data_IF_010434886205
#
_entry.id   IF_010434886205
#
_cell.length_a   1.000
_cell.length_b   1.000
_cell.length_c   1.000
_cell.angle_alpha   90.00
_cell.angle_beta   90.00
_cell.angle_gamma   90.00
#
_symmetry.space_group_name_H-M   'P 1'
#
loop_
_entity.id
_entity.type
_entity.pdbx_description
1 polymer ?
2 non-polymer ?
3 non-polymer ?
4 non-polymer ?
5 water ?
#
# COMPACT_ATOMS: atom_id res chain seq x y z
N UNK A 3 -12.98 -13.18 9.27
CA UNK A 3 -13.06 -13.04 7.79
C UNK A 3 -14.03 -11.92 7.36
N UNK A 4 -14.58 -11.11 8.29
CA UNK A 4 -15.59 -10.05 8.01
C UNK A 4 -14.97 -8.96 7.13
N UNK A 5 -13.71 -8.60 7.42
CA UNK A 5 -12.90 -7.64 6.66
C UNK A 5 -12.71 -8.10 5.23
N UNK A 6 -12.46 -9.39 5.02
CA UNK A 6 -12.21 -9.97 3.68
C UNK A 6 -13.51 -9.92 2.87
N UNK A 7 -14.65 -10.20 3.50
CA UNK A 7 -15.95 -10.18 2.77
C UNK A 7 -16.23 -8.74 2.33
N UNK A 8 -15.90 -7.74 3.18
CA UNK A 8 -16.06 -6.30 2.89
C UNK A 8 -15.22 -5.93 1.66
N UNK A 9 -14.00 -6.45 1.56
CA UNK A 9 -13.11 -6.15 0.40
C UNK A 9 -13.71 -6.79 -0.85
N UNK A 10 -14.16 -8.03 -0.75
CA UNK A 10 -14.71 -8.77 -1.93
C UNK A 10 -15.99 -8.07 -2.40
N UNK A 11 -16.79 -7.51 -1.47
CA UNK A 11 -18.07 -6.80 -1.79
C UNK A 11 -17.79 -5.47 -2.53
N UNK A 12 -16.77 -4.71 -2.12
CA UNK A 12 -16.44 -3.39 -2.72
C UNK A 12 -14.94 -3.28 -2.99
N UNK A 13 -14.39 -4.04 -3.96
CA UNK A 13 -12.95 -4.04 -4.19
C UNK A 13 -12.40 -2.64 -4.51
N UNK A 14 -13.14 -1.83 -5.27
CA UNK A 14 -12.67 -0.50 -5.68
C UNK A 14 -12.44 0.40 -4.47
N UNK A 15 -13.17 0.18 -3.38
CA UNK A 15 -12.96 0.96 -2.13
C UNK A 15 -11.52 0.75 -1.65
N UNK A 16 -10.97 -0.45 -1.84
CA UNK A 16 -9.65 -0.86 -1.30
C UNK A 16 -8.51 -0.74 -2.32
N UNK A 17 -8.77 -0.93 -3.62
CA UNK A 17 -7.69 -0.92 -4.65
C UNK A 17 -8.02 0.05 -5.79
N UNK A 18 -9.10 0.84 -5.67
CA UNK A 18 -9.41 1.92 -6.61
C UNK A 18 -10.20 1.48 -7.83
N UNK A 19 -9.91 0.32 -8.37
CA UNK A 19 -10.45 -0.14 -9.67
C UNK A 19 -10.24 -1.64 -9.75
N UNK A 20 -10.87 -2.26 -10.73
CA UNK A 20 -10.66 -3.70 -11.01
C UNK A 20 -10.06 -3.85 -12.40
N UNK A 21 -9.44 -2.79 -12.92
CA UNK A 21 -8.64 -2.79 -14.15
C UNK A 21 -7.20 -3.10 -13.89
N UNK A 22 -6.35 -2.77 -14.85
CA UNK A 22 -4.89 -3.06 -14.79
C UNK A 22 -4.30 -2.43 -13.54
N UNK A 23 -4.67 -1.18 -13.24
CA UNK A 23 -4.05 -0.55 -12.07
C UNK A 23 -4.48 -1.27 -10.80
N UNK A 24 -5.76 -1.66 -10.67
CA UNK A 24 -6.28 -2.43 -9.53
C UNK A 24 -5.51 -3.73 -9.40
N UNK A 25 -5.35 -4.45 -10.50
CA UNK A 25 -4.62 -5.73 -10.47
C UNK A 25 -3.22 -5.51 -9.89
N UNK A 26 -2.52 -4.46 -10.34
CA UNK A 26 -1.12 -4.26 -9.92
C UNK A 26 -1.06 -3.86 -8.46
N UNK A 27 -2.14 -3.38 -7.84
CA UNK A 27 -2.15 -3.12 -6.38
C UNK A 27 -1.72 -4.40 -5.65
N UNK A 28 -2.14 -5.57 -6.15
CA UNK A 28 -1.92 -6.81 -5.39
C UNK A 28 -0.44 -7.15 -5.42
N UNK A 29 0.21 -7.03 -6.59
CA UNK A 29 1.65 -7.33 -6.68
C UNK A 29 2.46 -6.28 -5.91
N UNK A 30 2.05 -5.02 -5.93
CA UNK A 30 2.76 -3.99 -5.12
C UNK A 30 2.72 -4.36 -3.64
N UNK A 31 1.60 -4.83 -3.13
CA UNK A 31 1.45 -5.07 -1.68
C UNK A 31 2.41 -6.21 -1.30
N UNK A 32 2.47 -7.26 -2.13
CA UNK A 32 3.26 -8.45 -1.71
C UNK A 32 4.74 -8.11 -1.87
N UNK A 33 5.09 -7.45 -2.96
CA UNK A 33 6.49 -6.98 -3.17
C UNK A 33 6.89 -6.07 -2.00
N UNK A 34 6.02 -5.14 -1.62
CA UNK A 34 6.38 -4.21 -0.54
C UNK A 34 6.74 -4.97 0.75
N UNK A 35 5.94 -5.97 1.11
CA UNK A 35 6.20 -6.75 2.35
C UNK A 35 7.53 -7.49 2.24
N UNK A 36 7.87 -8.00 1.08
CA UNK A 36 9.16 -8.69 0.88
C UNK A 36 10.30 -7.68 1.02
N UNK A 37 10.17 -6.53 0.40
CA UNK A 37 11.26 -5.52 0.39
C UNK A 37 11.39 -4.96 1.80
N UNK A 38 10.29 -4.79 2.53
CA UNK A 38 10.33 -4.33 3.94
C UNK A 38 11.31 -5.18 4.75
N UNK A 39 11.45 -6.46 4.42
CA UNK A 39 12.36 -7.40 5.14
C UNK A 39 13.82 -7.03 4.89
N UNK A 40 14.17 -6.30 3.83
CA UNK A 40 15.58 -5.87 3.60
C UNK A 40 16.03 -4.93 4.71
N UNK A 41 15.28 -3.84 4.98
CA UNK A 41 15.58 -2.90 6.09
C UNK A 41 15.35 -3.56 7.47
N UNK A 42 14.38 -4.45 7.63
CA UNK A 42 13.81 -4.86 8.95
C UNK A 42 14.21 -6.28 9.33
N UNK A 43 14.53 -7.14 8.37
CA UNK A 43 14.72 -8.58 8.61
C UNK A 43 15.98 -9.15 8.00
N UNK A 44 16.90 -8.28 7.55
CA UNK A 44 18.23 -8.65 7.02
C UNK A 44 18.07 -9.55 5.78
N UNK A 45 16.97 -9.41 5.03
CA UNK A 45 16.85 -10.07 3.71
C UNK A 45 17.94 -9.51 2.81
N UNK A 46 18.52 -10.36 1.97
CA UNK A 46 19.54 -10.02 0.97
C UNK A 46 18.98 -10.17 -0.43
N UNK A 47 17.87 -10.87 -0.59
CA UNK A 47 17.36 -11.21 -1.94
C UNK A 47 15.85 -11.27 -1.93
N UNK A 48 15.24 -10.64 -2.93
CA UNK A 48 13.80 -10.78 -3.22
C UNK A 48 13.68 -11.32 -4.64
N UNK A 49 12.80 -12.29 -4.85
CA UNK A 49 12.53 -12.81 -6.20
C UNK A 49 11.04 -12.66 -6.49
N UNK A 50 10.73 -12.18 -7.68
CA UNK A 50 9.34 -12.06 -8.17
C UNK A 50 9.24 -12.89 -9.44
N UNK A 51 8.28 -13.82 -9.48
CA UNK A 51 7.99 -14.62 -10.68
C UNK A 51 6.56 -14.33 -11.13
N UNK A 52 6.41 -13.95 -12.39
CA UNK A 52 5.09 -13.83 -13.04
C UNK A 52 4.80 -15.20 -13.65
N UNK A 53 3.91 -15.94 -13.01
CA UNK A 53 3.67 -17.36 -13.36
C UNK A 53 2.90 -17.43 -14.69
N UNK A 54 3.11 -18.54 -15.39
CA UNK A 54 2.50 -18.80 -16.72
C UNK A 54 0.97 -18.76 -16.62
N UNK A 55 0.39 -19.15 -15.48
CA UNK A 55 -1.07 -19.31 -15.29
C UNK A 55 -1.72 -18.02 -14.79
N UNK A 56 -0.98 -16.91 -14.70
CA UNK A 56 -1.52 -15.62 -14.22
C UNK A 56 -1.21 -15.38 -12.75
N UNK A 57 -0.70 -16.38 -12.04
CA UNK A 57 -0.34 -16.18 -10.64
C UNK A 57 0.96 -15.40 -10.50
N UNK A 58 1.29 -15.12 -9.26
CA UNK A 58 2.53 -14.40 -8.91
C UNK A 58 3.16 -15.11 -7.72
N UNK A 59 4.48 -15.28 -7.76
CA UNK A 59 5.24 -15.74 -6.59
C UNK A 59 6.20 -14.62 -6.19
N UNK A 60 6.21 -14.30 -4.91
CA UNK A 60 7.23 -13.38 -4.36
C UNK A 60 7.90 -14.10 -3.20
N UNK A 61 9.23 -14.02 -3.15
CA UNK A 61 10.00 -14.67 -2.08
C UNK A 61 11.05 -13.72 -1.54
N UNK A 62 11.38 -13.91 -0.27
CA UNK A 62 12.48 -13.18 0.36
C UNK A 62 13.23 -14.15 1.27
N UNK A 63 14.44 -13.79 1.63
CA UNK A 63 15.25 -14.59 2.59
C UNK A 63 15.34 -13.81 3.91
N UNK A 64 14.23 -13.20 4.32
CA UNK A 64 14.11 -12.49 5.60
C UNK A 64 13.82 -13.41 6.77
N UNK A 65 13.15 -12.85 7.77
CA UNK A 65 12.88 -13.52 9.07
C UNK A 65 11.85 -14.66 8.92
N UNK A 66 11.01 -14.60 7.90
CA UNK A 66 9.84 -15.50 7.82
C UNK A 66 8.65 -14.91 8.57
N UNK A 67 7.49 -14.88 7.93
CA UNK A 67 6.23 -14.46 8.60
C UNK A 67 6.10 -15.27 9.89
N UNK A 68 5.88 -14.62 11.04
CA UNK A 68 5.70 -15.37 12.28
C UNK A 68 4.60 -16.45 12.17
N UNK A 69 4.89 -17.62 12.74
CA UNK A 69 3.92 -18.75 12.79
C UNK A 69 3.43 -18.96 14.23
N UNK A 70 4.10 -18.38 15.20
CA UNK A 70 3.68 -18.49 16.62
C UNK A 70 2.22 -18.05 16.78
N UNK A 71 1.57 -18.62 17.79
CA UNK A 71 0.15 -18.34 18.09
C UNK A 71 0.01 -16.87 18.40
N UNK A 72 -0.96 -16.25 17.73
CA UNK A 72 -1.31 -14.83 17.94
C UNK A 72 -2.22 -14.78 19.16
N UNK A 73 -2.36 -13.61 19.79
CA UNK A 73 -3.28 -13.42 20.94
C UNK A 73 -4.72 -13.79 20.52
N UNK A 74 -5.07 -13.67 19.24
CA UNK A 74 -6.46 -13.95 18.75
C UNK A 74 -6.67 -15.46 18.60
N UNK A 75 -5.65 -16.27 18.92
CA UNK A 75 -5.80 -17.72 19.09
C UNK A 75 -5.58 -18.52 17.83
N UNK A 76 -4.97 -17.92 16.80
CA UNK A 76 -4.63 -18.57 15.50
C UNK A 76 -3.18 -18.24 15.19
N UNK A 77 -2.51 -19.00 14.31
CA UNK A 77 -1.13 -18.67 13.94
C UNK A 77 -1.08 -17.24 13.38
N UNK A 78 -0.01 -16.53 13.71
CA UNK A 78 0.14 -15.10 13.33
C UNK A 78 0.02 -14.95 11.81
N UNK A 79 0.58 -15.86 11.02
CA UNK A 79 0.46 -15.79 9.55
C UNK A 79 -1.01 -15.64 9.13
N UNK A 80 -1.94 -16.34 9.79
CA UNK A 80 -3.38 -16.21 9.46
C UNK A 80 -3.90 -14.81 9.79
N UNK A 81 -3.40 -14.20 10.88
CA UNK A 81 -3.78 -12.82 11.25
C UNK A 81 -3.26 -11.88 10.15
N UNK A 82 -2.03 -12.06 9.71
CA UNK A 82 -1.41 -11.23 8.64
C UNK A 82 -2.29 -11.31 7.38
N UNK A 83 -2.67 -12.52 7.00
CA UNK A 83 -3.32 -12.71 5.69
C UNK A 83 -4.81 -12.38 5.77
N UNK A 84 -5.33 -12.03 6.95
CA UNK A 84 -6.77 -11.66 7.13
C UNK A 84 -6.92 -10.22 7.63
N UNK A 85 -5.88 -9.53 8.08
CA UNK A 85 -6.04 -8.22 8.79
C UNK A 85 -5.10 -7.13 8.28
N UNK A 86 -3.89 -7.47 7.84
CA UNK A 86 -2.91 -6.49 7.40
C UNK A 86 -3.15 -6.14 5.91
N UNK A 87 -2.40 -5.23 5.31
CA UNK A 87 -2.64 -4.75 3.94
C UNK A 87 -2.69 -5.91 2.95
N UNK A 88 -1.85 -6.91 3.14
CA UNK A 88 -1.74 -8.05 2.18
C UNK A 88 -3.02 -8.88 2.23
N UNK A 89 -3.87 -8.72 3.24
CA UNK A 89 -5.16 -9.44 3.33
C UNK A 89 -6.06 -9.03 2.15
N UNK A 90 -5.86 -7.86 1.56
CA UNK A 90 -6.63 -7.47 0.35
C UNK A 90 -6.25 -8.42 -0.81
N UNK A 91 -5.00 -8.83 -0.86
CA UNK A 91 -4.54 -9.80 -1.90
C UNK A 91 -5.27 -11.13 -1.66
N UNK A 92 -5.32 -11.58 -0.43
CA UNK A 92 -6.03 -12.83 -0.07
C UNK A 92 -7.50 -12.70 -0.45
N UNK A 93 -8.13 -11.59 -0.11
CA UNK A 93 -9.58 -11.36 -0.36
C UNK A 93 -9.91 -11.48 -1.87
N UNK A 94 -9.02 -11.01 -2.72
CA UNK A 94 -9.30 -10.82 -4.17
C UNK A 94 -8.57 -11.87 -5.01
N UNK A 95 -8.07 -12.93 -4.38
CA UNK A 95 -7.40 -14.07 -5.04
C UNK A 95 -8.28 -15.33 -4.87
N UNK A 96 -8.32 -16.18 -5.88
CA UNK A 96 -9.00 -17.49 -5.76
C UNK A 96 -8.28 -18.36 -4.73
N UNK A 97 -6.97 -18.19 -4.63
CA UNK A 97 -6.17 -18.97 -3.66
C UNK A 97 -4.83 -18.26 -3.46
N UNK A 98 -4.25 -18.52 -2.28
CA UNK A 98 -2.88 -18.08 -1.94
C UNK A 98 -2.19 -19.28 -1.29
N UNK A 99 -0.89 -19.36 -1.52
CA UNK A 99 -0.01 -20.32 -0.83
C UNK A 99 1.06 -19.52 -0.08
N UNK A 100 1.40 -19.93 1.12
CA UNK A 100 2.50 -19.28 1.88
C UNK A 100 3.44 -20.37 2.37
N UNK A 101 4.71 -20.21 2.09
CA UNK A 101 5.78 -21.08 2.61
C UNK A 101 6.67 -20.23 3.49
N UNK A 102 6.96 -20.70 4.69
CA UNK A 102 7.76 -19.93 5.65
C UNK A 102 8.87 -20.84 6.16
N UNK A 103 10.09 -20.31 6.19
CA UNK A 103 11.24 -20.95 6.84
C UNK A 103 11.57 -20.10 8.06
N UNK A 104 11.36 -20.65 9.24
CA UNK A 104 11.77 -19.97 10.49
C UNK A 104 11.67 -20.95 11.66
N UNK A 105 12.36 -20.60 12.76
CA UNK A 105 12.26 -21.35 14.02
C UNK A 105 12.77 -22.78 13.76
N UNK A 106 13.65 -22.99 12.76
CA UNK A 106 14.28 -24.28 12.44
C UNK A 106 13.44 -25.19 11.56
N UNK A 107 12.34 -24.69 11.00
CA UNK A 107 11.41 -25.52 10.21
C UNK A 107 10.85 -24.76 9.01
N UNK A 108 10.49 -25.55 8.01
CA UNK A 108 9.60 -25.14 6.92
C UNK A 108 8.16 -25.24 7.39
N UNK A 109 7.34 -24.32 6.92
CA UNK A 109 5.91 -24.26 7.30
C UNK A 109 5.13 -23.98 6.03
N UNK A 110 3.92 -24.49 5.96
CA UNK A 110 3.08 -24.30 4.74
C UNK A 110 1.65 -23.96 5.14
N UNK A 111 1.09 -22.95 4.48
CA UNK A 111 -0.31 -22.56 4.70
C UNK A 111 -0.95 -22.26 3.35
N UNK A 112 -2.25 -22.55 3.26
CA UNK A 112 -3.05 -22.26 2.06
C UNK A 112 -4.24 -21.42 2.47
N UNK A 113 -4.73 -20.64 1.52
CA UNK A 113 -5.98 -19.87 1.62
C UNK A 113 -6.78 -20.21 0.37
N UNK A 114 -7.99 -20.69 0.56
CA UNK A 114 -8.92 -21.11 -0.53
C UNK A 114 -10.11 -20.14 -0.50
N UNK A 115 -10.20 -19.27 -1.50
CA UNK A 115 -11.17 -18.15 -1.53
C UNK A 115 -11.11 -17.45 -0.17
N UNK A 116 -9.87 -17.17 0.25
CA UNK A 116 -9.47 -16.35 1.42
C UNK A 116 -9.55 -17.15 2.73
N UNK A 117 -10.13 -18.35 2.76
CA UNK A 117 -10.36 -19.15 4.00
C UNK A 117 -9.05 -19.88 4.35
N UNK A 118 -8.48 -19.66 5.56
CA UNK A 118 -7.25 -20.35 5.94
C UNK A 118 -7.43 -21.86 6.02
N UNK A 119 -6.46 -22.59 5.48
CA UNK A 119 -6.30 -24.04 5.71
C UNK A 119 -5.65 -24.27 7.05
N UNK A 120 -5.04 -25.43 7.23
CA UNK A 120 -4.38 -25.82 8.50
C UNK A 120 -2.88 -25.63 8.31
N UNK A 121 -2.26 -24.74 9.09
CA UNK A 121 -0.79 -24.54 9.05
C UNK A 121 -0.14 -25.91 9.25
N UNK A 122 0.79 -26.26 8.37
CA UNK A 122 1.54 -27.54 8.39
C UNK A 122 3.02 -27.27 8.77
N UNK A 123 3.54 -28.03 9.71
CA UNK A 123 4.99 -27.99 10.00
C UNK A 123 5.66 -29.04 9.10
N UNK A 124 6.62 -28.60 8.30
CA UNK A 124 7.38 -29.45 7.37
C UNK A 124 8.72 -29.85 7.97
N UNK A 125 9.70 -29.98 7.11
CA UNK A 125 11.06 -30.48 7.45
C UNK A 125 11.84 -29.38 8.16
N UNK A 126 12.83 -29.77 8.92
CA UNK A 126 13.83 -28.87 9.50
C UNK A 126 14.57 -28.15 8.38
N UNK A 127 14.96 -26.92 8.68
CA UNK A 127 15.80 -26.09 7.82
C UNK A 127 16.51 -25.06 8.70
N UNK A 128 17.72 -24.71 8.33
CA UNK A 128 18.40 -23.55 8.96
C UNK A 128 18.09 -22.28 8.16
N UNK A 129 17.42 -22.39 7.00
CA UNK A 129 17.14 -21.20 6.16
C UNK A 129 16.01 -20.39 6.81
N UNK A 130 15.94 -19.10 6.51
CA UNK A 130 14.77 -18.28 6.89
C UNK A 130 14.23 -17.56 5.65
N UNK A 131 12.94 -17.29 5.66
CA UNK A 131 12.34 -16.42 4.64
C UNK A 131 10.90 -16.79 4.40
N UNK A 132 10.32 -16.15 3.42
CA UNK A 132 8.88 -16.25 3.12
C UNK A 132 8.71 -16.35 1.60
N UNK A 133 7.79 -17.20 1.19
CA UNK A 133 7.32 -17.29 -0.22
C UNK A 133 5.81 -17.11 -0.19
N UNK A 134 5.31 -16.19 -0.98
CA UNK A 134 3.83 -16.03 -1.14
C UNK A 134 3.48 -16.18 -2.62
N UNK A 135 2.55 -17.06 -2.89
CA UNK A 135 1.96 -17.22 -4.24
C UNK A 135 0.49 -16.81 -4.17
N UNK A 136 0.01 -16.13 -5.20
CA UNK A 136 -1.41 -15.75 -5.22
C UNK A 136 -1.87 -15.72 -6.66
N UNK A 137 -3.17 -15.97 -6.82
CA UNK A 137 -3.84 -16.07 -8.13
C UNK A 137 -5.02 -15.12 -8.12
N UNK A 138 -4.87 -13.90 -8.68
CA UNK A 138 -5.98 -12.94 -8.74
C UNK A 138 -7.26 -13.55 -9.32
N UNK A 139 -8.39 -13.18 -8.73
CA UNK A 139 -9.71 -13.77 -9.10
C UNK A 139 -10.20 -13.09 -10.37
N UNK A 140 -10.37 -13.80 -11.51
CA UNK A 140 -10.87 -13.15 -12.73
C UNK A 140 -12.33 -12.67 -12.59
N UNK A 141 -13.04 -13.14 -11.56
CA UNK A 141 -14.42 -12.65 -11.25
C UNK A 141 -14.37 -11.23 -10.70
N UNK A 142 -13.21 -10.84 -10.15
CA UNK A 142 -13.01 -9.47 -9.59
C UNK A 142 -12.40 -8.56 -10.67
N UNK A 143 -11.35 -9.02 -11.34
CA UNK A 143 -10.48 -8.20 -12.24
C UNK A 143 -10.89 -8.35 -13.69
N UNK A 144 -11.01 -7.22 -14.40
CA UNK A 144 -11.38 -7.17 -15.82
C UNK A 144 -10.16 -7.51 -16.68
N UNK A 145 -8.97 -7.51 -16.11
CA UNK A 145 -7.75 -8.03 -16.75
C UNK A 145 -6.93 -8.74 -15.68
N UNK A 146 -6.28 -9.81 -16.08
CA UNK A 146 -5.44 -10.62 -15.16
C UNK A 146 -4.01 -10.67 -15.66
N UNK A 147 -3.64 -9.83 -16.60
CA UNK A 147 -2.28 -9.83 -17.21
C UNK A 147 -1.42 -8.81 -16.49
N UNK A 148 -0.42 -9.28 -15.74
CA UNK A 148 0.57 -8.36 -15.15
C UNK A 148 1.47 -7.80 -16.26
N UNK A 149 1.94 -6.57 -16.06
CA UNK A 149 2.84 -5.90 -17.03
C UNK A 149 4.29 -5.98 -16.54
N UNK A 150 5.14 -6.68 -17.27
CA UNK A 150 6.56 -6.91 -16.89
C UNK A 150 7.28 -5.58 -16.71
N UNK A 151 7.12 -4.61 -17.64
CA UNK A 151 7.86 -3.31 -17.57
C UNK A 151 7.37 -2.54 -16.33
N UNK A 152 6.08 -2.57 -16.03
CA UNK A 152 5.52 -1.85 -14.84
C UNK A 152 6.18 -2.42 -13.59
N UNK A 153 6.25 -3.74 -13.52
CA UNK A 153 6.82 -4.43 -12.34
C UNK A 153 8.31 -4.13 -12.29
N UNK A 154 9.01 -4.17 -13.42
CA UNK A 154 10.47 -3.92 -13.48
C UNK A 154 10.78 -2.53 -12.89
N UNK A 155 9.99 -1.51 -13.25
CA UNK A 155 10.25 -0.11 -12.84
C UNK A 155 10.10 0.00 -11.32
N UNK A 156 9.08 -0.65 -10.74
CA UNK A 156 8.89 -0.65 -9.26
C UNK A 156 10.08 -1.35 -8.62
N UNK A 157 10.48 -2.53 -9.14
CA UNK A 157 11.59 -3.27 -8.51
C UNK A 157 12.89 -2.47 -8.60
N UNK A 158 13.17 -1.81 -9.73
CA UNK A 158 14.40 -0.99 -9.83
C UNK A 158 14.40 0.10 -8.74
N UNK A 159 13.27 0.81 -8.56
CA UNK A 159 13.08 1.82 -7.48
C UNK A 159 13.41 1.19 -6.11
N UNK A 160 12.87 0.00 -5.83
CA UNK A 160 13.02 -0.66 -4.50
C UNK A 160 14.47 -1.12 -4.30
N UNK A 161 15.18 -1.52 -5.36
CA UNK A 161 16.61 -1.90 -5.24
C UNK A 161 17.44 -0.64 -4.91
N UNK A 162 17.13 0.47 -5.54
CA UNK A 162 17.84 1.76 -5.32
C UNK A 162 17.65 2.20 -3.87
N UNK A 163 16.45 2.00 -3.30
CA UNK A 163 16.12 2.44 -1.92
C UNK A 163 16.65 1.43 -0.88
N UNK A 164 17.18 0.30 -1.31
CA UNK A 164 17.62 -0.78 -0.39
C UNK A 164 19.00 -1.24 -0.85
N UNK A 165 20.02 -0.42 -0.63
CA UNK A 165 21.36 -0.68 -1.16
C UNK A 165 21.81 -2.06 -0.68
N UNK A 166 22.33 -2.87 -1.59
CA UNK A 166 22.84 -4.21 -1.29
C UNK A 166 21.79 -5.28 -1.48
N UNK A 167 20.53 -4.89 -1.69
CA UNK A 167 19.43 -5.85 -1.94
C UNK A 167 19.44 -6.29 -3.41
N UNK A 168 19.46 -7.60 -3.65
CA UNK A 168 19.30 -8.14 -5.03
C UNK A 168 17.83 -8.43 -5.25
N UNK A 169 17.26 -7.89 -6.32
CA UNK A 169 15.86 -8.22 -6.70
C UNK A 169 15.88 -8.85 -8.09
N UNK A 170 15.38 -10.07 -8.17
CA UNK A 170 15.31 -10.85 -9.42
C UNK A 170 13.85 -10.87 -9.87
N UNK A 171 13.63 -10.59 -11.14
CA UNK A 171 12.28 -10.64 -11.77
C UNK A 171 12.34 -11.66 -12.91
N UNK A 172 11.45 -12.64 -12.88
CA UNK A 172 11.36 -13.68 -13.93
C UNK A 172 9.95 -13.69 -14.45
N UNK A 173 9.80 -13.55 -15.75
CA UNK A 173 8.51 -13.71 -16.44
C UNK A 173 8.46 -15.12 -17.00
N UNK A 174 7.70 -16.02 -16.37
CA UNK A 174 7.59 -17.43 -16.79
C UNK A 174 6.69 -17.52 -18.03
N UNK A 175 6.04 -16.42 -18.43
CA UNK A 175 5.11 -16.39 -19.59
C UNK A 175 5.93 -16.35 -20.89
N UNK A 176 7.12 -15.74 -20.87
CA UNK A 176 7.94 -15.55 -22.09
C UNK A 176 9.45 -15.68 -21.81
N UNK A 177 9.86 -15.96 -20.58
CA UNK A 177 11.27 -16.16 -20.23
C UNK A 177 12.06 -14.89 -19.94
N UNK A 178 11.47 -13.70 -20.10
CA UNK A 178 12.20 -12.42 -19.88
C UNK A 178 12.64 -12.36 -18.40
N UNK A 179 13.81 -11.80 -18.15
CA UNK A 179 14.30 -11.71 -16.75
C UNK A 179 15.14 -10.46 -16.55
N UNK A 180 15.17 -9.98 -15.32
CA UNK A 180 15.94 -8.77 -14.95
C UNK A 180 16.40 -8.96 -13.52
N UNK A 181 17.61 -8.53 -13.24
CA UNK A 181 18.16 -8.52 -11.87
C UNK A 181 18.55 -7.09 -11.52
N UNK A 182 18.08 -6.61 -10.38
CA UNK A 182 18.36 -5.26 -9.88
C UNK A 182 19.25 -5.35 -8.65
N UNK A 183 20.26 -4.47 -8.59
CA UNK A 183 21.20 -4.43 -7.46
C UNK A 183 21.95 -3.11 -7.53
N UNK A 184 21.94 -2.36 -6.45
CA UNK A 184 22.78 -1.16 -6.21
C UNK A 184 23.73 -1.39 -5.03
N UNK A 185 25.06 -1.33 -5.21
CA UNK A 185 25.98 -1.63 -4.10
C UNK A 185 25.84 -0.67 -2.91
N UNK B 5 -9.02 -2.38 15.69
CA UNK B 5 -8.84 -1.86 14.28
C UNK B 5 -7.63 -0.92 14.13
N UNK B 6 -7.84 0.39 14.31
CA UNK B 6 -6.74 1.39 14.37
C UNK B 6 -5.89 1.22 15.63
N UNK B 7 -6.47 0.64 16.67
CA UNK B 7 -5.73 0.39 17.94
C UNK B 7 -4.65 -0.66 17.65
N UNK B 8 -4.97 -1.66 16.80
CA UNK B 8 -4.02 -2.73 16.36
C UNK B 8 -2.83 -2.06 15.63
N UNK B 9 -3.09 -1.04 14.81
CA UNK B 9 -2.04 -0.33 14.04
C UNK B 9 -1.13 0.42 15.02
N UNK B 10 -1.74 1.14 15.96
CA UNK B 10 -0.96 1.95 16.95
C UNK B 10 -0.12 1.01 17.83
N UNK B 11 -0.65 -0.17 18.18
CA UNK B 11 0.03 -1.16 19.08
C UNK B 11 1.25 -1.76 18.36
N UNK B 12 1.12 -2.12 17.07
CA UNK B 12 2.20 -2.81 16.29
C UNK B 12 2.33 -2.13 14.93
N UNK B 13 2.85 -0.89 14.86
CA UNK B 13 2.94 -0.18 13.58
C UNK B 13 3.73 -0.97 12.51
N UNK B 14 4.80 -1.64 12.92
CA UNK B 14 5.66 -2.38 11.98
C UNK B 14 4.91 -3.50 11.29
N UNK B 15 3.88 -4.03 11.90
CA UNK B 15 3.00 -5.06 11.29
C UNK B 15 2.37 -4.48 10.03
N UNK B 16 2.05 -3.18 10.05
CA UNK B 16 1.26 -2.51 8.99
C UNK B 16 2.14 -1.74 8.00
N UNK B 17 3.25 -1.15 8.44
CA UNK B 17 4.13 -0.35 7.56
C UNK B 17 5.59 -0.81 7.60
N UNK B 18 5.88 -1.94 8.23
CA UNK B 18 7.20 -2.61 8.14
C UNK B 18 8.21 -2.09 9.16
N UNK B 19 8.21 -0.80 9.48
CA UNK B 19 9.23 -0.16 10.34
C UNK B 19 8.75 1.25 10.73
N UNK B 20 9.48 1.91 11.60
CA UNK B 20 9.18 3.25 12.10
C UNK B 20 10.35 4.18 11.78
N UNK B 21 11.22 3.79 10.86
CA UNK B 21 12.21 4.69 10.23
C UNK B 21 11.68 5.33 8.97
N UNK B 22 12.60 5.81 8.14
CA UNK B 22 12.29 6.57 6.90
C UNK B 22 11.43 5.69 5.99
N UNK B 23 11.69 4.41 5.88
CA UNK B 23 10.87 3.57 4.98
C UNK B 23 9.43 3.48 5.50
N UNK B 24 9.24 3.27 6.79
CA UNK B 24 7.89 3.26 7.39
C UNK B 24 7.20 4.61 7.22
N UNK B 25 7.91 5.70 7.49
CA UNK B 25 7.33 7.04 7.32
C UNK B 25 6.81 7.19 5.88
N UNK B 26 7.60 6.80 4.88
CA UNK B 26 7.22 7.00 3.46
C UNK B 26 6.04 6.12 3.09
N UNK B 27 5.73 5.07 3.85
CA UNK B 27 4.53 4.24 3.57
C UNK B 27 3.31 5.18 3.65
N UNK B 28 3.31 6.18 4.56
CA UNK B 28 2.13 7.04 4.78
C UNK B 28 1.91 7.88 3.54
N UNK B 29 2.96 8.51 3.04
CA UNK B 29 2.82 9.37 1.82
C UNK B 29 2.49 8.51 0.60
N UNK B 30 3.07 7.32 0.47
CA UNK B 30 2.69 6.45 -0.66
C UNK B 30 1.19 6.14 -0.63
N UNK B 31 0.63 5.84 0.53
CA UNK B 31 -0.79 5.43 0.62
C UNK B 31 -1.67 6.60 0.17
N UNK B 32 -1.36 7.80 0.60
CA UNK B 32 -2.27 8.94 0.30
C UNK B 32 -2.09 9.31 -1.16
N UNK B 33 -0.86 9.33 -1.64
CA UNK B 33 -0.59 9.58 -3.08
C UNK B 33 -1.32 8.54 -3.92
N UNK B 34 -1.24 7.27 -3.53
CA UNK B 34 -1.88 6.20 -4.32
C UNK B 34 -3.38 6.48 -4.47
N UNK B 35 -4.06 6.85 -3.39
CA UNK B 35 -5.50 7.15 -3.41
C UNK B 35 -5.79 8.33 -4.36
N UNK B 36 -4.95 9.34 -4.37
CA UNK B 36 -5.14 10.49 -5.27
C UNK B 36 -4.96 10.05 -6.72
N UNK B 37 -3.91 9.30 -7.00
CA UNK B 37 -3.59 8.88 -8.38
C UNK B 37 -4.67 7.91 -8.85
N UNK B 38 -5.21 7.06 -7.96
CA UNK B 38 -6.32 6.15 -8.32
C UNK B 38 -7.47 6.94 -8.97
N UNK B 39 -7.68 8.20 -8.57
CA UNK B 39 -8.73 9.06 -9.18
C UNK B 39 -8.46 9.42 -10.65
N UNK B 40 -7.23 9.31 -11.17
CA UNK B 40 -6.96 9.61 -12.59
C UNK B 40 -7.69 8.60 -13.48
N UNK B 41 -7.46 7.29 -13.26
CA UNK B 41 -8.19 6.25 -14.03
C UNK B 41 -9.62 6.16 -13.54
N UNK B 42 -9.93 6.33 -12.26
CA UNK B 42 -11.29 5.98 -11.75
C UNK B 42 -12.23 7.18 -11.84
N UNK B 43 -11.73 8.41 -11.76
CA UNK B 43 -12.63 9.58 -11.66
C UNK B 43 -12.23 10.74 -12.56
N UNK B 44 -11.37 10.52 -13.55
CA UNK B 44 -10.99 11.51 -14.59
C UNK B 44 -10.31 12.72 -13.94
N UNK B 45 -9.61 12.53 -12.81
CA UNK B 45 -8.71 13.57 -12.26
C UNK B 45 -7.67 13.92 -13.34
N UNK B 46 -7.31 15.19 -13.44
CA UNK B 46 -6.29 15.71 -14.36
C UNK B 46 -5.02 16.12 -13.60
N UNK B 47 -5.12 16.31 -12.29
CA UNK B 47 -3.99 16.89 -11.55
C UNK B 47 -3.96 16.35 -10.13
N UNK B 48 -2.77 15.92 -9.73
CA UNK B 48 -2.45 15.60 -8.32
C UNK B 48 -1.34 16.54 -7.85
N UNK B 49 -1.51 17.10 -6.68
CA UNK B 49 -0.48 17.99 -6.10
C UNK B 49 -0.04 17.42 -4.77
N UNK B 50 1.27 17.35 -4.57
CA UNK B 50 1.85 16.91 -3.28
C UNK B 50 2.68 18.05 -2.73
N UNK B 51 2.42 18.44 -1.48
CA UNK B 51 3.24 19.45 -0.78
C UNK B 51 3.88 18.81 0.44
N UNK B 52 5.20 18.95 0.57
CA UNK B 52 5.91 18.59 1.80
C UNK B 52 5.92 19.88 2.64
N UNK B 53 5.08 19.91 3.66
CA UNK B 53 4.80 21.15 4.41
C UNK B 53 6.01 21.49 5.29
N UNK B 54 6.12 22.78 5.56
CA UNK B 54 7.23 23.40 6.32
C UNK B 54 7.33 22.78 7.72
N UNK B 55 6.22 22.34 8.31
CA UNK B 55 6.14 21.85 9.71
C UNK B 55 6.28 20.33 9.76
N UNK B 56 6.62 19.66 8.66
CA UNK B 56 6.77 18.19 8.61
C UNK B 56 5.51 17.48 8.11
N UNK B 57 4.37 18.17 8.00
CA UNK B 57 3.16 17.54 7.44
C UNK B 57 3.26 17.32 5.95
N UNK B 58 2.20 16.74 5.42
CA UNK B 58 2.08 16.48 3.95
C UNK B 58 0.66 16.87 3.53
N UNK B 59 0.54 17.51 2.38
CA UNK B 59 -0.78 17.74 1.76
C UNK B 59 -0.77 17.03 0.41
N UNK B 60 -1.83 16.27 0.13
CA UNK B 60 -2.03 15.69 -1.19
C UNK B 60 -3.43 16.11 -1.68
N UNK B 61 -3.53 16.53 -2.93
CA UNK B 61 -4.84 16.92 -3.49
C UNK B 61 -5.03 16.30 -4.86
N UNK B 62 -6.28 16.08 -5.20
CA UNK B 62 -6.66 15.69 -6.55
C UNK B 62 -7.91 16.47 -6.95
N UNK B 63 -8.15 16.52 -8.25
CA UNK B 63 -9.38 17.14 -8.81
C UNK B 63 -10.28 16.02 -9.36
N UNK B 64 -10.37 14.92 -8.62
CA UNK B 64 -11.28 13.83 -8.98
C UNK B 64 -12.70 14.03 -8.45
N UNK B 65 -13.38 12.95 -8.14
CA UNK B 65 -14.81 12.94 -7.81
C UNK B 65 -15.09 13.53 -6.43
N UNK B 66 -14.12 13.52 -5.53
CA UNK B 66 -14.38 13.80 -4.10
C UNK B 66 -14.82 12.56 -3.37
N UNK B 67 -14.21 12.31 -2.22
CA UNK B 67 -14.70 11.24 -1.31
C UNK B 67 -16.19 11.45 -1.10
N UNK B 68 -17.02 10.40 -1.27
CA UNK B 68 -18.46 10.53 -1.07
C UNK B 68 -18.83 11.13 0.28
N UNK B 69 -19.85 12.00 0.25
CA UNK B 69 -20.41 12.71 1.43
C UNK B 69 -21.87 12.34 1.65
N UNK B 70 -22.60 11.73 0.69
CA UNK B 70 -24.06 11.37 0.88
C UNK B 70 -24.26 10.80 2.30
N UNK B 75 -25.21 5.74 9.25
CA UNK B 75 -24.74 6.65 10.32
C UNK B 75 -23.37 7.25 10.01
N UNK B 76 -22.41 6.44 9.57
CA UNK B 76 -20.97 6.84 9.46
C UNK B 76 -20.72 7.54 8.11
N UNK B 77 -20.21 8.79 8.10
CA UNK B 77 -19.77 9.41 6.86
C UNK B 77 -18.76 8.50 6.16
N UNK B 78 -18.84 8.42 4.84
CA UNK B 78 -17.90 7.61 4.02
C UNK B 78 -16.47 8.05 4.31
N UNK B 79 -16.22 9.36 4.46
CA UNK B 79 -14.82 9.78 4.75
C UNK B 79 -14.32 9.05 6.00
N UNK B 80 -15.15 8.90 7.03
CA UNK B 80 -14.75 8.23 8.29
C UNK B 80 -14.54 6.72 8.04
N UNK B 81 -15.30 6.11 7.13
CA UNK B 81 -15.08 4.68 6.77
C UNK B 81 -13.72 4.58 6.09
N UNK B 82 -13.41 5.48 5.16
CA UNK B 82 -12.09 5.51 4.47
C UNK B 82 -10.99 5.62 5.52
N UNK B 83 -11.12 6.54 6.45
CA UNK B 83 -9.98 6.87 7.33
C UNK B 83 -9.93 5.90 8.51
N UNK B 84 -10.84 4.93 8.59
CA UNK B 84 -10.82 3.90 9.68
C UNK B 84 -10.65 2.48 9.13
N UNK B 85 -10.92 2.23 7.85
CA UNK B 85 -11.04 0.83 7.36
C UNK B 85 -10.19 0.54 6.13
N UNK B 86 -10.00 1.54 5.27
CA UNK B 86 -9.23 1.38 4.03
C UNK B 86 -7.73 1.49 4.34
N UNK B 87 -6.84 1.17 3.39
CA UNK B 87 -5.39 1.19 3.65
C UNK B 87 -4.95 2.53 4.24
N UNK B 88 -5.53 3.63 3.79
CA UNK B 88 -5.09 4.98 4.19
C UNK B 88 -5.42 5.22 5.68
N UNK B 89 -6.28 4.41 6.27
CA UNK B 89 -6.58 4.45 7.74
C UNK B 89 -5.29 4.31 8.56
N UNK B 90 -4.26 3.65 8.04
CA UNK B 90 -2.95 3.54 8.74
C UNK B 90 -2.36 4.94 8.89
N UNK B 91 -2.56 5.79 7.90
CA UNK B 91 -2.05 7.20 7.97
C UNK B 91 -2.77 7.92 9.11
N UNK B 92 -4.09 7.74 9.20
CA UNK B 92 -4.88 8.35 10.31
C UNK B 92 -4.35 7.81 11.65
N UNK B 93 -4.16 6.51 11.75
CA UNK B 93 -3.76 5.84 13.01
C UNK B 93 -2.43 6.38 13.54
N UNK B 94 -1.50 6.74 12.66
CA UNK B 94 -0.10 7.05 13.04
C UNK B 94 0.18 8.54 12.81
N UNK B 95 -0.87 9.35 12.73
CA UNK B 95 -0.76 10.83 12.59
C UNK B 95 -1.35 11.50 13.83
N UNK B 96 -0.73 12.56 14.30
CA UNK B 96 -1.31 13.36 15.43
C UNK B 96 -2.63 13.97 15.00
N UNK B 97 -2.76 14.32 13.73
CA UNK B 97 -4.00 14.92 13.19
C UNK B 97 -4.00 14.75 11.68
N UNK B 98 -5.20 14.76 11.14
CA UNK B 98 -5.44 14.78 9.68
C UNK B 98 -6.56 15.77 9.42
N UNK B 99 -6.43 16.47 8.31
CA UNK B 99 -7.51 17.33 7.78
C UNK B 99 -7.92 16.76 6.43
N UNK B 100 -9.22 16.67 6.18
CA UNK B 100 -9.71 16.28 4.85
C UNK B 100 -10.65 17.39 4.34
N UNK B 101 -10.42 17.82 3.13
CA UNK B 101 -11.32 18.77 2.41
C UNK B 101 -11.87 18.03 1.20
N UNK B 102 -13.17 18.05 1.02
CA UNK B 102 -13.85 17.40 -0.11
C UNK B 102 -14.68 18.45 -0.84
N UNK B 103 -14.56 18.50 -2.15
CA UNK B 103 -15.47 19.30 -3.01
C UNK B 103 -16.30 18.28 -3.77
N UNK B 104 -17.60 18.30 -3.52
CA UNK B 104 -18.52 17.34 -4.14
C UNK B 104 -19.96 17.82 -3.93
N UNK B 105 -20.82 17.48 -4.88
CA UNK B 105 -22.29 17.64 -4.73
C UNK B 105 -22.63 19.12 -4.50
N UNK B 106 -21.82 20.02 -5.05
CA UNK B 106 -22.09 21.47 -5.02
C UNK B 106 -21.50 22.18 -3.84
N UNK B 107 -20.73 21.49 -2.98
CA UNK B 107 -20.22 22.10 -1.72
C UNK B 107 -18.81 21.65 -1.40
N UNK B 108 -18.12 22.52 -0.69
CA UNK B 108 -16.90 22.17 0.08
C UNK B 108 -17.31 21.54 1.40
N UNK B 109 -16.55 20.54 1.83
CA UNK B 109 -16.85 19.84 3.09
C UNK B 109 -15.52 19.68 3.82
N UNK B 110 -15.56 19.72 5.14
CA UNK B 110 -14.31 19.64 5.95
C UNK B 110 -14.49 18.62 7.06
N UNK B 111 -13.49 17.73 7.23
CA UNK B 111 -13.46 16.79 8.35
C UNK B 111 -12.06 16.85 8.97
N UNK B 112 -12.01 16.63 10.27
CA UNK B 112 -10.74 16.56 11.01
C UNK B 112 -10.67 15.23 11.75
N UNK B 113 -9.45 14.81 12.04
CA UNK B 113 -9.15 13.64 12.88
C UNK B 113 -8.10 14.12 13.85
N UNK B 114 -8.35 13.87 15.14
CA UNK B 114 -7.46 14.25 16.25
C UNK B 114 -7.02 12.95 16.90
N UNK B 115 -5.74 12.58 16.72
CA UNK B 115 -5.20 11.28 17.19
C UNK B 115 -6.16 10.18 16.72
N UNK B 116 -6.57 10.28 15.44
CA UNK B 116 -7.37 9.27 14.68
C UNK B 116 -8.87 9.41 14.94
N UNK B 117 -9.31 10.20 15.94
CA UNK B 117 -10.73 10.31 16.37
C UNK B 117 -11.43 11.29 15.44
N UNK B 118 -12.49 10.88 14.71
CA UNK B 118 -13.20 11.78 13.81
C UNK B 118 -13.85 12.96 14.54
N UNK B 119 -13.75 14.14 13.93
CA UNK B 119 -14.58 15.31 14.25
C UNK B 119 -15.95 15.20 13.60
N UNK B 120 -16.65 16.33 13.46
CA UNK B 120 -17.96 16.40 12.79
C UNK B 120 -17.75 16.96 11.39
N UNK B 121 -18.13 16.22 10.36
CA UNK B 121 -18.09 16.72 8.96
C UNK B 121 -18.88 18.03 8.89
N UNK B 122 -18.27 19.08 8.33
CA UNK B 122 -18.90 20.42 8.20
C UNK B 122 -19.12 20.75 6.72
N UNK B 123 -20.33 21.19 6.38
CA UNK B 123 -20.61 21.73 5.05
C UNK B 123 -20.16 23.20 4.98
N UNK B 124 -19.36 23.50 3.97
CA UNK B 124 -18.82 24.84 3.71
C UNK B 124 -19.57 25.51 2.58
N UNK B 125 -18.81 26.26 1.78
CA UNK B 125 -19.34 27.13 0.72
C UNK B 125 -19.73 26.30 -0.51
N UNK B 126 -20.59 26.89 -1.30
CA UNK B 126 -20.98 26.34 -2.61
C UNK B 126 -19.74 26.32 -3.50
N UNK B 127 -19.61 25.28 -4.33
CA UNK B 127 -18.52 25.20 -5.32
C UNK B 127 -18.94 24.24 -6.44
N UNK B 128 -18.51 24.53 -7.66
CA UNK B 128 -18.68 23.61 -8.80
C UNK B 128 -17.45 22.70 -8.90
N UNK B 129 -16.40 22.92 -8.10
CA UNK B 129 -15.18 22.08 -8.19
C UNK B 129 -15.48 20.69 -7.59
N UNK B 130 -14.73 19.67 -8.01
CA UNK B 130 -14.73 18.36 -7.33
C UNK B 130 -13.30 17.98 -7.02
N UNK B 131 -13.13 17.24 -5.94
CA UNK B 131 -11.82 16.68 -5.60
C UNK B 131 -11.67 16.51 -4.12
N UNK B 132 -10.49 16.07 -3.72
CA UNK B 132 -10.19 15.72 -2.31
C UNK B 132 -8.81 16.28 -1.99
N UNK B 133 -8.69 16.82 -0.78
CA UNK B 133 -7.39 17.22 -0.21
C UNK B 133 -7.25 16.50 1.13
N UNK B 134 -6.10 15.89 1.32
CA UNK B 134 -5.76 15.26 2.64
C UNK B 134 -4.46 15.87 3.15
N UNK B 135 -4.50 16.39 4.35
CA UNK B 135 -3.29 16.86 5.07
C UNK B 135 -3.08 15.97 6.30
N UNK B 136 -1.85 15.56 6.54
CA UNK B 136 -1.60 14.69 7.71
C UNK B 136 -0.23 15.01 8.28
N UNK B 137 -0.13 14.78 9.59
CA UNK B 137 1.08 15.10 10.37
C UNK B 137 1.52 13.84 11.10
N UNK B 138 2.51 13.12 10.55
CA UNK B 138 2.97 11.89 11.20
C UNK B 138 3.41 12.13 12.66
N UNK B 139 3.10 11.18 13.52
CA UNK B 139 3.30 11.30 14.98
C UNK B 139 4.78 11.10 15.28
N UNK B 140 5.51 12.13 15.80
CA UNK B 140 6.93 11.98 16.08
C UNK B 140 7.20 10.96 17.20
N UNK B 141 6.17 10.63 17.99
CA UNK B 141 6.27 9.62 19.07
C UNK B 141 6.29 8.19 18.48
N UNK B 142 5.84 8.04 17.25
CA UNK B 142 5.77 6.72 16.54
C UNK B 142 7.04 6.52 15.70
N UNK B 143 7.43 7.55 14.97
CA UNK B 143 8.51 7.51 13.94
C UNK B 143 9.86 8.00 14.49
N UNK B 144 10.95 7.34 14.09
CA UNK B 144 12.33 7.75 14.44
C UNK B 144 12.77 8.96 13.63
N UNK B 145 12.08 9.23 12.53
CA UNK B 145 12.33 10.40 11.66
C UNK B 145 10.98 10.88 11.17
N UNK B 146 10.84 12.19 11.01
CA UNK B 146 9.62 12.80 10.43
C UNK B 146 9.99 13.58 9.17
N UNK B 147 11.17 13.35 8.62
CA UNK B 147 11.68 14.04 7.42
C UNK B 147 11.34 13.21 6.19
N UNK B 148 10.42 13.71 5.37
CA UNK B 148 10.17 13.14 4.03
C UNK B 148 11.35 13.49 3.13
N UNK B 149 11.67 12.60 2.21
CA UNK B 149 12.81 12.76 1.29
C UNK B 149 12.30 13.19 -0.08
N UNK B 150 12.64 14.41 -0.52
CA UNK B 150 12.14 14.97 -1.80
C UNK B 150 12.41 14.01 -2.97
N UNK B 151 13.63 13.47 -3.10
CA UNK B 151 14.02 12.65 -4.28
C UNK B 151 13.24 11.34 -4.22
N UNK B 152 13.03 10.77 -3.04
CA UNK B 152 12.27 9.49 -2.89
C UNK B 152 10.84 9.73 -3.38
N UNK B 153 10.25 10.84 -2.94
CA UNK B 153 8.85 11.16 -3.34
C UNK B 153 8.83 11.45 -4.84
N UNK B 154 9.81 12.20 -5.36
CA UNK B 154 9.84 12.62 -6.78
C UNK B 154 9.87 11.36 -7.67
N UNK B 155 10.65 10.35 -7.29
CA UNK B 155 10.82 9.12 -8.11
C UNK B 155 9.47 8.41 -8.17
N UNK B 156 8.75 8.32 -7.06
CA UNK B 156 7.42 7.65 -7.03
C UNK B 156 6.45 8.46 -7.91
N UNK B 157 6.45 9.79 -7.78
CA UNK B 157 5.47 10.61 -8.56
C UNK B 157 5.81 10.54 -10.05
N UNK B 158 7.08 10.54 -10.42
CA UNK B 158 7.47 10.38 -11.83
C UNK B 158 6.92 9.05 -12.38
N UNK B 159 7.13 7.93 -11.66
CA UNK B 159 6.56 6.60 -11.98
C UNK B 159 5.04 6.72 -12.19
N UNK B 160 4.33 7.36 -11.28
CA UNK B 160 2.84 7.41 -11.33
C UNK B 160 2.38 8.29 -12.49
N UNK B 161 3.11 9.35 -12.83
CA UNK B 161 2.76 10.17 -14.00
C UNK B 161 2.96 9.33 -15.29
N UNK B 162 4.05 8.58 -15.36
CA UNK B 162 4.40 7.75 -16.53
C UNK B 162 3.32 6.69 -16.74
N UNK B 163 2.78 6.13 -15.64
CA UNK B 163 1.75 5.07 -15.70
C UNK B 163 0.34 5.64 -15.90
N UNK B 164 0.18 6.95 -15.87
CA UNK B 164 -1.16 7.59 -15.96
C UNK B 164 -1.04 8.72 -16.97
N UNK B 165 -0.92 8.36 -18.23
CA UNK B 165 -0.70 9.31 -19.34
C UNK B 165 -1.72 10.43 -19.22
N UNK B 166 -1.27 11.67 -19.30
CA UNK B 166 -2.17 12.85 -19.29
C UNK B 166 -2.37 13.40 -17.89
N UNK B 167 -1.96 12.65 -16.85
CA UNK B 167 -2.04 13.14 -15.46
C UNK B 167 -0.86 14.07 -15.18
N UNK B 168 -1.14 15.26 -14.69
CA UNK B 168 -0.09 16.20 -14.22
C UNK B 168 0.09 15.95 -12.73
N UNK B 169 1.32 15.69 -12.30
CA UNK B 169 1.61 15.59 -10.84
C UNK B 169 2.61 16.68 -10.50
N UNK B 170 2.24 17.54 -9.57
CA UNK B 170 3.12 18.63 -9.08
C UNK B 170 3.63 18.25 -7.68
N UNK B 171 4.94 18.35 -7.47
CA UNK B 171 5.58 18.19 -6.13
C UNK B 171 6.21 19.52 -5.71
N UNK B 172 5.83 19.99 -4.53
CA UNK B 172 6.39 21.24 -3.96
C UNK B 172 6.93 20.91 -2.57
N UNK B 173 8.18 21.26 -2.35
CA UNK B 173 8.81 21.13 -1.02
C UNK B 173 8.78 22.53 -0.39
N UNK B 174 7.90 22.75 0.57
CA UNK B 174 7.74 24.05 1.25
C UNK B 174 8.92 24.26 2.22
N UNK B 175 9.74 23.23 2.45
CA UNK B 175 10.89 23.33 3.40
C UNK B 175 12.06 24.07 2.75
N UNK B 176 12.20 24.04 1.43
CA UNK B 176 13.34 24.64 0.70
C UNK B 176 12.97 25.22 -0.65
N UNK B 177 11.69 25.15 -1.06
CA UNK B 177 11.21 25.74 -2.31
C UNK B 177 11.43 24.85 -3.54
N UNK B 178 12.06 23.69 -3.40
CA UNK B 178 12.28 22.79 -4.56
C UNK B 178 10.91 22.37 -5.10
N UNK B 179 10.79 22.29 -6.42
CA UNK B 179 9.50 21.86 -7.02
C UNK B 179 9.75 21.14 -8.36
N UNK B 180 8.84 20.26 -8.71
CA UNK B 180 8.96 19.47 -9.96
C UNK B 180 7.54 19.16 -10.40
N UNK B 181 7.33 19.19 -11.71
CA UNK B 181 6.06 18.79 -12.35
C UNK B 181 6.34 17.60 -13.26
N UNK B 182 5.51 16.57 -13.14
CA UNK B 182 5.60 15.35 -13.95
C UNK B 182 4.38 15.30 -14.86
N UNK B 183 4.60 15.05 -16.13
CA UNK B 183 3.51 14.93 -17.11
C UNK B 183 4.05 14.21 -18.33
N UNK B 184 3.39 13.12 -18.70
CA UNK B 184 3.67 12.34 -19.94
C UNK B 184 2.40 12.29 -20.76
N UNK B 185 2.40 12.85 -21.99
CA UNK B 185 1.25 12.67 -22.89
C UNK B 185 1.08 11.20 -23.31
X LIG C 1 8.07 -9.01 11.27
X LIG C 1 8.62 -11.26 6.30
X LIG C 1 8.80 -10.72 9.79
X LIG C 1 9.14 -11.48 10.88
X LIG C 1 8.19 -11.05 7.53
X LIG C 1 7.69 -11.19 5.34
X LIG C 1 6.34 -10.81 5.56
X LIG C 1 4.35 -10.82 3.81
X LIG C 1 6.41 -11.55 2.04
X LIG C 1 7.27 -12.56 -0.07
X LIG C 1 4.34 -10.01 8.69
X LIG C 1 4.01 -9.20 6.44
X LIG C 1 5.01 -7.59 8.18
X LIG C 1 8.22 -9.32 13.68
X LIG C 1 8.43 -9.80 12.28
X LIG C 1 8.28 -9.45 10.02
X LIG C 1 8.96 -11.01 12.13
X LIG C 1 9.09 -11.21 8.51
X LIG C 1 5.67 -10.90 4.28
X LIG C 1 4.10 -11.14 2.49
X LIG C 1 5.10 -11.45 1.60
X LIG C 1 6.68 -11.29 3.37
X LIG C 1 7.88 -11.40 4.03
X LIG C 1 7.44 -11.92 1.22
X LIG C 1 2.82 -11.07 2.00
X LIG C 1 6.00 -10.55 6.92
X LIG C 1 6.95 -10.69 7.87
X LIG C 1 4.80 -10.07 7.30
X LIG C 1 4.01 -8.54 8.79
X LIG C 1 3.79 -8.04 7.38
X LIG C 1 5.04 -6.23 8.68
X LIG D 1 5.62 -2.15 3.69
X LIG E 1 17.10 -7.54 13.31
X LIG F 1 18.21 -12.05 10.82
X LIG G 1 2.37 -22.61 15.24
X LIG G 1 1.44 -21.78 15.94
X LIG G 1 3.36 -23.29 16.13
X LIG G 1 4.64 -22.67 16.16
X LIG H 1 6.64 -25.97 2.43
X LIG H 1 7.05 -24.97 3.33
X LIG H 1 6.79 -27.31 3.05
X LIG H 1 6.30 -27.43 4.36
X LIG I 1 -14.72 6.37 -5.33
X LIG I 1 -11.23 10.32 -4.28
X LIG I 1 -14.18 8.64 -5.16
X LIG I 1 -15.51 8.95 -5.27
X LIG I 1 -12.24 9.51 -4.10
X LIG I 1 -10.25 10.24 -3.35
X LIG I 1 -10.25 9.32 -2.27
X LIG I 1 -8.49 9.20 -0.29
X LIG I 1 -7.25 11.30 -1.70
X LIG I 1 -5.71 13.20 -1.88
X LIG I 1 -12.74 6.62 -1.32
X LIG I 1 -10.36 6.65 -0.90
X LIG I 1 -11.24 5.11 -2.75
X LIG I 1 -17.01 5.68 -5.66
X LIG I 1 -15.99 6.74 -5.45
X LIG I 1 -13.80 7.32 -5.20
X LIG I 1 -16.42 8.00 -5.44
X LIG I 1 -13.25 9.66 -4.97
X LIG I 1 -9.05 9.62 -1.50
X LIG I 1 -7.36 9.85 0.16
X LIG I 1 -6.72 10.84 -0.53
X LIG I 1 -8.42 10.70 -2.18
X LIG I 1 -9.14 11.00 -3.29
X LIG I 1 -6.69 12.29 -2.41
X LIG I 1 -6.80 9.46 1.34
X LIG I 1 -11.37 8.46 -2.21
X LIG I 1 -12.35 8.61 -3.11
X LIG I 1 -11.52 7.40 -1.39
X LIG I 1 -12.22 5.23 -1.61
X LIG I 1 -10.72 5.24 -1.32
X LIG I 1 -11.15 3.82 -3.43
X LIG J 1 -4.87 2.54 -4.79
X LIG K 1 -16.67 8.52 -15.95
X LIG L 1 -10.35 9.36 -17.85
#
# INVERSE_FOLDING_TARGET
>A
GMLEGLEAVRKRPGMYIGSTGERGLHHLIWEVVDNAVDEAMAGHATKVRVRLLADGGVEVSDDGRGIPVEMHESGVPTVDVVMTQVGVSVVNALSTRMEVEICRDGYQWFQTYDKSVPGTLKQGEKTRKTGTVVRFWPDPDVFETTTFDFETVARRLQEQAFLNKGLTIELIDERDGKHRTFYYPG
>B
GMLEGLEAVRKRPGMYIGSTGERGLHHLIWEVVDNAVDEAMAGHATKVRVRLLADGGVEVSDDGRGIPVEMHESGVPTVDVVMTQVGVSVVNALSTRMEVEICRDGYQWFQTYDKSVPGTLKQGEKTRKTGTVVRFWPDPDVFETTTFDFETVARRLQEQAFLNKGLTIELIDERDGKHRTFYYPG
>C hetero
1 OGH N1 N3 C4 C5 C6 C7 C8 C10 C13 C15 C17 C20 C21 C1 C2 C3 N2 O1 C9 C11 C12 C14 N4 N5 F1 C16 N6 N7 C18 C19 N8
>D hetero
1 ZN ZN
>E hetero
1 ZN ZN
>F hetero
1 ZN ZN
>G hetero
1 EDO C1 O1 C2 O2
>H hetero
1 EDO C1 O1 C2 O2
>I hetero
1 OGH N1 N3 C4 C5 C6 C7 C8 C10 C13 C15 C17 C20 C21 C1 C2 C3 N2 O1 C9 C11 C12 C14 N4 N5 F1 C16 N6 N7 C18 C19 N8
>J hetero
1 ZN ZN
>K hetero
1 ZN ZN
>L hetero
1 ZN ZN
#
